data_IF_562952786827
#
_entry.id   IF_562952786827
#
_cell.length_a   1.000
_cell.length_b   1.000
_cell.length_c   1.000
_cell.angle_alpha   90.00
_cell.angle_beta   90.00
_cell.angle_gamma   90.00
#
_symmetry.space_group_name_H-M   'P 1'
#
loop_
_entity.id
_entity.type
_entity.pdbx_description
1 polymer ?
#
# COMPACT_ATOMS: atom_id res chain seq x y z
N UNK A 1 2.31 4.53 9.47
CA UNK A 1 0.83 5.00 10.35
C UNK A 1 0.91 4.13 10.90
N UNK A 2 0.84 4.73 13.06
CA UNK A 2 -0.33 3.45 13.02
C UNK A 2 -1.77 4.02 13.86
N UNK A 3 -2.62 3.19 13.81
CA UNK A 3 -4.01 3.58 13.80
C UNK A 3 -3.95 4.29 15.60
N UNK A 4 -4.89 5.40 15.45
CA UNK A 4 -5.13 6.41 16.80
C UNK A 4 -6.51 5.38 17.67
N UNK A 5 -7.36 4.68 17.24
CA UNK A 5 -8.15 4.15 17.83
C UNK A 5 -7.12 2.83 18.66
N UNK A 6 -6.80 1.39 17.75
CA UNK A 6 -6.40 0.22 18.46
C UNK A 6 -5.96 -0.21 17.27
N UNK A 7 -3.99 0.10 17.35
CA UNK A 7 -2.99 -0.49 16.13
C UNK A 7 -3.08 -1.82 16.35
N UNK A 8 -3.45 -2.59 17.54
CA UNK A 8 -2.90 -4.21 17.82
C UNK A 8 -4.08 -4.81 17.44
N UNK A 9 -5.60 -4.24 16.93
CA UNK A 9 -6.50 -5.38 15.97
C UNK A 9 -7.10 -4.41 14.44
N UNK A 10 -6.85 -3.35 15.04
CA UNK A 10 -7.12 -2.23 13.36
C UNK A 10 -6.68 -2.65 12.36
N UNK A 11 -6.83 -2.94 11.05
CA UNK A 11 -6.14 -3.03 10.14
C UNK A 11 -4.77 -2.86 9.79
N UNK A 12 -4.19 -3.46 8.99
CA UNK A 12 -2.80 -3.00 7.92
C UNK A 12 -3.44 -2.65 6.53
N UNK A 13 -3.40 -1.26 6.00
CA UNK A 13 -3.04 -1.02 5.00
C UNK A 13 -2.00 -0.84 4.41
N UNK A 14 -1.64 -1.59 3.42
CA UNK A 14 -0.57 -0.86 2.23
C UNK A 14 -0.98 0.45 1.51
N UNK A 15 -0.28 1.68 1.66
CA UNK A 15 -0.72 2.49 0.49
C UNK A 15 0.60 2.31 -0.87
N UNK A 16 0.55 2.43 -2.20
CA UNK A 16 1.02 2.60 -3.24
C UNK A 16 0.90 3.40 -4.01
N UNK A 17 1.71 4.90 -4.02
CA UNK A 17 1.72 5.59 -5.07
C UNK A 17 1.73 5.28 -6.53
N UNK A 18 1.29 5.82 -7.66
CA UNK A 18 1.55 5.78 -9.25
C UNK A 18 2.74 6.66 -9.49
N UNK A 19 2.87 6.64 -10.72
CA UNK A 19 3.76 7.80 -11.02
C UNK A 19 4.22 7.51 -12.74
N UNK A 20 4.70 6.49 -12.57
CA UNK A 20 5.86 5.90 -11.71
C UNK A 20 7.25 6.56 -11.41
N UNK A 21 7.24 6.91 -10.33
CA UNK A 21 8.43 7.95 -9.68
C UNK A 21 7.60 8.67 -8.89
N UNK A 22 6.46 9.11 -8.37
CA UNK A 22 5.99 9.37 -7.24
C UNK A 22 5.99 9.15 -6.45
N UNK A 23 6.32 10.05 -4.53
CA UNK A 23 6.37 9.57 -3.44
C UNK A 23 5.09 10.25 -3.29
N UNK A 24 3.81 9.78 -2.52
CA UNK A 24 2.78 10.34 -1.86
C UNK A 24 2.43 10.07 -0.63
N UNK A 25 3.45 10.18 0.07
CA UNK A 25 3.74 10.41 1.51
C UNK A 25 3.15 11.72 2.14
N UNK A 26 3.03 12.76 1.38
CA UNK A 26 2.81 14.12 1.99
C UNK A 26 2.00 14.56 1.27
N UNK A 27 1.91 14.17 0.44
CA UNK A 27 0.63 14.98 -0.75
C UNK A 27 -0.96 14.61 -0.59
N UNK A 28 -1.48 13.52 -0.67
CA UNK A 28 -2.40 12.53 -0.40
C UNK A 28 -3.15 11.80 0.86
N UNK A 29 -2.43 10.78 1.30
CA UNK A 29 -3.00 10.54 2.61
C UNK A 29 -1.92 10.38 3.72
N UNK A 30 -1.23 11.32 3.80
CA UNK A 30 -0.41 12.06 4.82
C UNK A 30 -1.23 12.00 6.37
N UNK A 31 -0.79 12.08 7.70
CA UNK A 31 -1.53 11.29 8.17
C UNK A 31 -2.39 12.95 8.75
N UNK A 32 -2.26 14.02 8.58
CA UNK A 32 -2.58 15.34 9.08
C UNK A 32 -3.60 15.77 8.03
N UNK A 33 -4.57 15.61 8.18
CA UNK A 33 -6.29 16.17 7.44
C UNK A 33 -6.95 17.38 8.11
N UNK A 34 -7.18 18.53 7.71
CA UNK A 34 -7.72 19.19 8.54
C UNK A 34 -9.28 18.51 8.69
N UNK A 35 -9.85 18.49 9.85
CA UNK A 35 -11.37 18.57 10.01
C UNK A 35 -12.11 19.66 9.30
N UNK A 36 -13.58 19.30 8.92
CA UNK A 36 -14.34 20.19 8.24
C UNK A 36 -14.86 21.45 10.24
N UNK A 37 -13.80 21.39 10.83
CA UNK A 37 -14.47 22.53 11.74
C UNK A 37 -13.27 23.75 12.00
N UNK A 38 -13.16 24.02 11.29
CA UNK A 38 -12.28 25.39 10.95
C UNK A 38 -10.72 25.09 11.08
N UNK A 39 -10.41 24.10 11.31
CA UNK A 39 -8.53 23.35 11.38
C UNK A 39 -8.72 22.94 12.86
N UNK A 40 -9.49 23.23 13.98
CA UNK A 40 -9.33 22.78 15.45
C UNK A 40 -8.91 21.19 15.49
N UNK A 41 -9.13 20.05 14.41
CA UNK A 41 -9.23 19.00 15.08
C UNK A 41 -8.68 18.25 13.58
N UNK A 42 -7.99 17.19 13.79
CA UNK A 42 -7.54 16.25 12.45
C UNK A 42 -8.21 15.28 12.50
N UNK A 43 -8.40 14.68 11.33
CA UNK A 43 -8.57 13.64 11.40
C UNK A 43 -7.94 12.32 11.62
N UNK A 44 -8.55 11.60 12.43
CA UNK A 44 -8.10 10.25 13.20
C UNK A 44 -7.90 9.41 12.15
N UNK A 45 -6.64 8.48 12.17
CA UNK A 45 -6.13 7.47 11.86
C UNK A 45 -7.12 6.12 11.75
N UNK A 46 -7.72 5.80 11.47
CA UNK A 46 -8.83 4.21 12.06
C UNK A 46 -8.23 3.23 11.47
N UNK A 47 -6.84 2.63 11.06
CA UNK A 47 -5.93 1.62 10.17
C UNK A 47 -4.69 2.27 10.50
N UNK A 48 -3.66 0.81 10.87
CA UNK A 48 -2.44 1.36 10.24
C UNK A 48 -2.16 1.41 8.58
N UNK A 49 -1.87 2.49 8.43
CA UNK A 49 -1.06 2.71 7.43
C UNK A 49 0.05 2.73 7.29
N UNK A 50 0.57 1.81 5.64
CA UNK A 50 2.07 1.86 5.29
C UNK A 50 2.27 2.12 4.17
N UNK A 51 3.20 2.88 4.05
CA UNK A 51 3.69 3.63 2.94
C UNK A 51 4.86 2.91 2.28
N UNK A 52 4.82 2.58 0.97
CA UNK A 52 5.59 1.80 0.12
C UNK A 52 6.50 2.72 -0.51
N UNK A 53 7.82 3.16 -1.08
CA UNK A 53 7.95 4.01 -1.86
C UNK A 53 8.35 2.91 -2.87
N UNK A 54 8.14 2.65 -4.10
CA UNK A 54 8.61 1.92 -5.33
C UNK A 54 8.32 2.49 -6.21
N UNK A 55 8.95 2.03 -7.72
CA UNK A 55 10.36 1.38 -7.38
C UNK A 55 11.32 1.70 -6.86
N UNK A 56 12.58 1.49 -6.72
CA UNK A 56 13.84 1.42 -6.59
C UNK A 56 14.22 2.99 -7.27
N UNK A 57 14.76 4.00 -6.68
CA UNK A 57 14.90 5.39 -7.29
C UNK A 57 13.87 5.94 -7.08
N UNK A 58 12.69 5.68 -6.34
CA UNK A 58 11.91 6.69 -6.20
C UNK A 58 11.86 7.18 -4.56
N UNK A 59 11.40 8.21 -4.13
CA UNK A 59 11.96 8.98 -3.00
C UNK A 59 13.03 8.58 -2.26
N UNK A 60 12.91 8.11 -0.98
CA UNK A 60 14.08 7.15 -0.23
C UNK A 60 14.20 5.53 -0.69
N UNK A 61 13.64 5.37 -1.63
CA UNK A 61 14.27 3.93 -1.75
C UNK A 61 15.45 3.82 -3.24
N UNK A 62 16.64 3.50 -2.73
CA UNK A 62 17.26 3.48 -3.25
C UNK A 62 18.36 1.62 -3.63
N UNK A 63 19.58 1.69 -4.10
CA UNK A 63 20.19 0.58 -4.72
C UNK A 63 21.45 1.00 -4.52
N UNK A 64 22.29 0.39 -4.32
CA UNK A 64 24.15 0.73 -4.20
C UNK A 64 24.39 0.19 -5.90
N UNK A 65 23.82 -0.82 -6.04
CA UNK A 65 23.54 -1.48 -7.39
C UNK A 65 23.53 -0.17 -8.46
N UNK A 66 24.51 0.34 -9.11
CA UNK A 66 24.30 1.36 -10.24
C UNK A 66 23.95 0.92 -11.60
N UNK A 67 24.03 -0.53 -11.75
CA UNK A 67 23.48 -1.06 -13.35
C UNK A 67 21.89 -1.79 -12.78
N UNK A 68 21.16 -1.53 -11.83
CA UNK A 68 20.07 -2.30 -11.32
C UNK A 68 19.09 -1.32 -12.59
N UNK A 69 18.35 -2.08 -13.14
CA UNK A 69 16.72 -2.05 -13.89
C UNK A 69 15.90 -2.71 -13.29
N UNK A 70 14.48 -1.49 -13.03
CA UNK A 70 13.47 -1.63 -12.24
C UNK A 70 12.61 -2.49 -13.79
N UNK A 71 11.10 -2.94 -13.32
CA UNK A 71 10.22 -3.78 -14.64
C UNK A 71 9.49 -4.03 -13.41
N UNK A 72 8.41 -3.49 -13.83
CA UNK A 72 6.69 -3.96 -12.93
C UNK A 72 7.08 -5.34 -12.14
N UNK A 73 7.56 -6.57 -12.94
CA UNK A 73 7.57 -7.58 -12.70
C UNK A 73 9.05 -7.61 -11.46
N UNK A 74 10.04 -7.01 -11.50
CA UNK A 74 10.87 -7.12 -10.41
C UNK A 74 10.37 -6.17 -8.86
N UNK A 75 9.84 -5.09 -9.51
CA UNK A 75 8.91 -4.48 -8.37
C UNK A 75 8.07 -4.80 -7.48
N UNK A 76 7.46 -5.81 -8.20
CA UNK A 76 6.11 -6.50 -7.51
C UNK A 76 6.90 -7.44 -6.90
N UNK A 77 8.51 -8.21 -7.39
CA UNK A 77 8.92 -9.31 -6.15
C UNK A 77 9.67 -8.74 -5.57
N UNK A 78 10.65 -7.14 -5.35
CA UNK A 78 10.85 -6.36 -4.37
C UNK A 78 9.72 -6.22 -3.60
N UNK A 79 8.95 -5.41 -4.10
CA UNK A 79 7.83 -4.84 -3.08
C UNK A 79 6.69 -6.06 -2.26
N UNK A 80 7.17 -7.56 -2.40
CA UNK A 80 6.30 -8.37 -1.66
C UNK A 80 7.55 -9.22 -0.93
N UNK A 81 8.89 -8.77 -1.11
CA UNK A 81 9.97 -9.22 -0.59
C UNK A 81 9.93 -8.12 0.80
N UNK A 82 9.35 -6.75 0.31
CA UNK A 82 9.29 -5.76 1.72
C UNK A 82 7.99 -5.91 2.71
N UNK A 83 7.23 -6.16 2.07
CA UNK A 83 6.13 -6.45 2.80
C UNK A 83 6.12 -7.69 3.61
N UNK A 84 6.93 -8.99 2.62
CA UNK A 84 7.21 -10.32 3.89
C UNK A 84 8.16 -9.98 5.18
N UNK A 85 9.03 -8.96 4.20
CA UNK A 85 10.08 -8.66 5.48
C UNK A 85 9.43 -7.83 6.75
N UNK A 86 8.83 -7.03 6.71
CA UNK A 86 7.70 -5.85 7.30
C UNK A 86 7.23 -6.97 8.49
N UNK A 87 6.22 -7.78 7.85
CA UNK A 87 5.46 -8.56 8.71
C UNK A 87 6.20 -9.74 9.23
N UNK A 88 7.48 -10.15 9.14
CA UNK A 88 8.00 -11.42 9.43
C UNK A 88 9.13 -10.67 10.72
N UNK A 89 9.98 -9.29 10.12
CA UNK A 89 11.05 -9.40 10.83
C UNK A 89 10.69 -7.99 11.92
N UNK A 90 10.22 -7.10 11.17
CA UNK A 90 10.38 -5.24 11.56
C UNK A 90 9.19 -5.42 12.59
N UNK A 91 7.57 -5.92 11.97
CA UNK A 91 6.55 -5.87 13.36
C UNK A 91 5.37 -7.15 12.74
N UNK A 92 6.20 -8.13 13.81
CA UNK A 92 5.17 -9.47 13.75
C UNK A 92 4.21 -9.36 14.53
N UNK A 93 3.55 -8.40 15.41
CA UNK A 93 2.42 -7.93 16.13
C UNK A 93 1.52 -8.02 15.01
N UNK A 94 1.81 -7.13 13.82
CA UNK A 94 0.55 -6.85 12.60
C UNK A 94 0.20 -8.31 11.81
N UNK A 95 0.88 -9.35 12.17
CA UNK A 95 0.75 -10.60 10.66
C UNK A 95 -0.83 -11.28 10.87
N UNK A 96 -1.66 -11.30 12.24
CA UNK A 96 -2.42 -11.48 12.60
C UNK A 96 -3.98 -10.75 12.29
N UNK A 97 -3.24 -9.70 12.13
CA UNK A 97 -4.64 -7.89 11.33
C UNK A 97 -4.63 -8.25 10.11
N UNK A 98 -5.92 -7.89 9.81
CA UNK A 98 -6.47 -8.07 8.63
C UNK A 98 -5.36 -7.02 7.71
N UNK A 99 -4.95 -7.35 6.07
CA UNK A 99 -4.09 -7.00 5.51
C UNK A 99 -4.61 -6.18 4.14
N UNK A 100 -4.67 -5.56 3.56
CA UNK A 100 -5.24 -4.60 2.26
C UNK A 100 -4.11 -3.75 1.62
N UNK A 101 -3.90 -4.23 0.39
CA UNK A 101 -3.16 -3.34 -0.58
C UNK A 101 -3.67 -2.28 -1.15
N UNK A 102 -3.58 -1.22 -1.37
CA UNK A 102 -4.32 0.04 -1.68
C UNK A 102 -3.01 0.54 -2.42
N UNK A 103 -4.11 1.73 -3.78
CA UNK A 103 -2.84 2.57 -4.14
C UNK A 103 -3.88 3.24 -5.31
N UNK A 104 -2.97 3.93 -6.01
CA UNK A 104 -3.30 5.17 -6.89
C UNK A 104 -3.10 5.41 -8.18
N UNK A 105 -3.10 5.30 -9.23
CA UNK A 105 -2.42 5.92 -10.49
C UNK A 105 -2.25 4.97 -11.57
N UNK A 106 -0.87 4.40 -11.37
CA UNK A 106 -0.11 3.19 -11.52
C UNK A 106 0.08 2.27 -10.49
N UNK A 107 -0.12 2.75 -9.34
CA UNK A 107 -0.96 1.26 -8.89
C UNK A 107 -1.32 0.43 -9.01
N UNK A 108 -2.96 0.79 -10.00
CA UNK A 108 -3.35 -0.07 -10.53
C UNK A 108 -2.52 -0.98 -11.30
N UNK A 109 -1.15 -1.03 -11.85
CA UNK A 109 -0.59 -2.22 -12.04
C UNK A 109 0.40 -2.88 -10.86
N UNK A 110 1.16 -2.03 -9.90
CA UNK A 110 1.62 -2.06 -8.74
C UNK A 110 0.57 -3.59 -7.94
N UNK A 111 -0.67 -2.91 -7.07
CA UNK A 111 -1.17 -3.46 -6.36
C UNK A 111 -1.48 -4.88 -7.03
N UNK A 112 -2.72 -4.99 -8.28
CA UNK A 112 -2.66 -6.30 -8.76
C UNK A 112 -1.46 -7.53 -8.43
N UNK A 113 -0.33 -7.07 -9.08
CA UNK A 113 1.02 -7.68 -9.75
C UNK A 113 1.51 -8.35 -8.42
N UNK A 114 1.88 -7.21 -6.78
CA UNK A 114 2.01 -8.14 -5.72
C UNK A 114 1.17 -8.44 -4.95
N UNK A 115 -0.42 -8.28 -4.83
CA UNK A 115 -1.32 -9.01 -5.04
C UNK A 115 -0.87 -10.03 -5.10
N UNK A 116 -0.89 -10.76 -6.55
CA UNK A 116 -0.52 -12.14 -6.85
C UNK A 116 0.90 -12.76 -6.42
N UNK A 117 1.77 -12.03 -6.07
CA UNK A 117 2.91 -12.06 -5.34
C UNK A 117 2.41 -12.70 -4.11
N UNK A 118 1.89 -12.22 -3.11
CA UNK A 118 1.45 -12.78 -1.82
C UNK A 118 0.83 -13.32 -1.96
N UNK A 119 -0.41 -13.84 -2.50
CA UNK A 119 -1.56 -15.21 -2.82
C UNK A 119 -0.06 -16.27 -3.04
N UNK A 120 0.67 -16.31 -4.07
CA UNK A 120 1.73 -17.30 -3.92
C UNK A 120 2.43 -17.59 -3.38
N UNK A 121 2.97 -16.80 -2.54
CA UNK A 121 4.10 -16.98 -1.00
C UNK A 121 2.65 -17.47 -0.23
N UNK A 122 1.68 -17.21 0.16
CA UNK A 122 0.84 -18.06 1.09
C UNK A 122 0.26 -19.11 1.11
N UNK A 123 0.07 -19.51 -0.92
CA UNK A 123 0.20 -20.71 -0.96
C UNK A 123 1.01 -21.64 -0.98
N UNK A 124 2.35 -21.04 -1.09
CA UNK A 124 3.56 -22.27 -1.17
C UNK A 124 4.11 -22.16 0.70
N UNK A 125 3.11 -21.74 1.71
CA UNK A 125 3.57 -21.49 3.00
C UNK A 125 5.07 -20.98 3.24
N UNK A 126 5.29 -19.77 2.09
CA UNK A 126 6.99 -19.15 2.63
C UNK A 126 5.86 -18.04 3.25
N UNK A 127 4.89 -17.53 3.41
CA UNK A 127 4.41 -16.14 3.87
C UNK A 127 2.94 -16.37 4.61
N UNK A 128 2.95 -15.89 5.76
CA UNK A 128 1.48 -15.91 6.83
C UNK A 128 1.26 -14.84 7.42
N UNK A 129 0.26 -14.43 6.14
CA UNK A 129 -0.66 -12.84 7.18
C UNK A 129 -2.09 -12.55 6.13
N UNK A 130 -2.52 -12.19 7.27
CA UNK A 130 -4.41 -12.38 7.25
C UNK A 130 -4.69 -11.52 6.18
N UNK A 131 -4.44 -11.73 4.86
CA UNK A 131 -3.85 -10.52 3.47
C UNK A 131 -5.99 -10.91 3.15
N UNK A 132 -6.65 -10.30 2.80
CA UNK A 132 -8.14 -10.01 2.76
C UNK A 132 -8.05 -9.51 1.01
N UNK A 133 -7.94 -7.94 1.01
CA UNK A 133 -8.69 -7.93 -0.64
C UNK A 133 -7.38 -6.73 -1.11
N UNK A 134 -7.62 -6.50 -2.40
CA UNK A 134 -6.67 -4.96 -3.00
C UNK A 134 -8.00 -4.21 -3.24
N UNK A 135 -8.05 -2.90 -2.95
CA UNK A 135 -8.59 -1.94 -3.36
C UNK A 135 -7.55 -0.85 -4.72
N UNK A 136 -8.10 -0.30 -5.44
CA UNK A 136 -7.91 0.57 -6.34
C UNK A 136 -8.58 1.72 -6.10
N UNK A 137 -7.57 2.69 -5.97
CA UNK A 137 -9.04 4.02 -6.15
C UNK A 137 -8.60 5.43 -7.08
N UNK A 138 -7.73 5.21 -7.88
CA UNK A 138 -7.98 5.31 -9.22
C UNK A 138 -7.05 4.94 -10.53
N UNK A 139 -8.09 4.35 -11.13
CA UNK A 139 -7.42 3.93 -12.30
C UNK A 139 -7.06 4.30 -13.81
N UNK A 140 -6.26 5.27 -14.75
CA UNK A 140 -5.75 5.43 -15.44
C UNK A 140 -5.66 4.00 -16.29
N UNK A 141 -6.84 3.11 -16.66
CA UNK A 141 -7.29 2.07 -17.44
C UNK A 141 -8.11 2.84 -18.58
N UNK A 142 -7.19 2.57 -19.72
CA UNK A 142 -7.69 2.42 -20.69
C UNK A 142 -8.96 1.56 -21.10
N UNK A 143 -9.86 0.65 -20.27
CA UNK A 143 -10.24 -0.43 -20.12
C UNK A 143 -12.06 -0.17 -19.90
N UNK A 144 -12.82 -0.07 -20.89
CA UNK A 144 -14.03 -0.01 -20.37
C UNK A 144 -14.72 -1.00 -19.49
N UNK A 145 -14.09 -1.37 -18.95
CA UNK A 145 -14.21 -1.92 -17.58
C UNK A 145 -14.56 -1.05 -15.75
N UNK A 146 -13.78 -0.01 -16.07
CA UNK A 146 -13.22 0.61 -15.06
C UNK A 146 -14.39 1.81 -14.86
N UNK A 147 -15.11 1.79 -15.46
CA UNK A 147 -16.48 2.57 -15.45
C UNK A 147 -17.44 2.78 -14.50
N UNK A 148 -17.49 1.71 -13.38
CA UNK A 148 -18.29 0.79 -12.58
C UNK A 148 -17.79 0.63 -11.23
N UNK A 149 -16.96 0.77 -10.47
CA UNK A 149 -15.98 1.26 -9.62
C UNK A 149 -16.24 2.73 -8.99
N UNK A 150 -16.97 3.08 -8.71
CA UNK A 150 -17.29 4.70 -7.81
C UNK A 150 -18.06 4.15 -6.44
N UNK A 151 -17.60 3.20 -5.77
CA UNK A 151 -17.77 2.70 -4.36
C UNK A 151 -16.23 3.38 -3.38
N UNK A 152 -16.69 3.85 -2.45
CA UNK A 152 -16.20 4.21 -1.14
C UNK A 152 -15.52 5.47 -1.15
N UNK A 153 -16.18 6.48 -1.18
CA UNK A 153 -15.98 7.74 -0.60
C UNK A 153 -16.16 8.13 0.77
N UNK A 154 -15.77 6.98 1.08
CA UNK A 154 -16.50 6.85 2.67
C UNK A 154 -15.78 6.01 3.64
N UNK A 155 -14.74 6.14 3.55
CA UNK A 155 -13.87 5.60 4.63
C UNK A 155 -12.51 5.92 4.95
N UNK A 156 -12.59 7.71 4.61
CA UNK A 156 -11.65 8.46 4.70
C UNK A 156 -12.86 9.87 5.55
#
# INVERSE_FOLDING_TARGET
MESQHNPKIDPVVLWLNGGPGCSGLLEELGPFHNNNDNGTTLYENVANVLFLEAPVGVGFSYTDDSSYYWSDDTTADNNAAAVKYFFDEVFPQYKNNEFFVTGESYAGVYAPMLSLRLVQMIDKGDFNVNFKVMLLFIIWAYSPLAKSLKAIELLI
#
